data_IF_263672244839
#
_entry.id   IF_263672244839
#
_cell.length_a   1.000
_cell.length_b   1.000
_cell.length_c   1.000
_cell.angle_alpha   90.00
_cell.angle_beta   90.00
_cell.angle_gamma   90.00
#
_symmetry.space_group_name_H-M   'P 1'
#
loop_
_entity.id
_entity.type
_entity.pdbx_description
1 polymer ?
#
# COMPACT_ATOMS: atom_id res chain seq x y z
N UNK A 1 2.18 4.21 13.93
CA UNK A 1 1.33 3.32 12.73
C UNK A 1 1.94 2.28 12.41
N UNK A 2 1.39 1.54 12.11
CA UNK A 2 1.68 0.35 11.20
C UNK A 2 2.81 0.44 9.74
N UNK A 3 3.64 0.57 9.66
CA UNK A 3 4.23 0.81 8.04
C UNK A 3 3.97 0.26 7.27
N UNK A 4 3.34 -1.06 7.72
CA UNK A 4 2.86 -2.28 6.53
C UNK A 4 1.00 -2.46 6.80
N UNK A 5 1.13 -2.70 5.87
CA UNK A 5 -0.71 -3.45 5.40
C UNK A 5 -0.40 -5.09 4.74
N UNK A 6 -1.23 -5.45 5.21
CA UNK A 6 -1.38 -7.20 4.65
C UNK A 6 -2.84 -6.68 3.84
N UNK A 7 -2.79 -8.14 2.22
CA UNK A 7 -3.97 -8.20 2.16
C UNK A 7 -5.32 -8.13 2.77
N UNK A 8 -5.59 -9.03 3.95
CA UNK A 8 -6.50 -8.73 4.57
C UNK A 8 -7.06 -7.37 4.83
N UNK A 9 -6.48 -6.78 5.42
CA UNK A 9 -6.11 -5.24 5.89
C UNK A 9 -7.01 -3.87 4.34
N UNK A 10 -6.17 -4.38 3.51
CA UNK A 10 -6.67 -3.93 1.87
C UNK A 10 -7.89 -4.55 1.88
N UNK A 11 -8.27 -5.35 2.02
CA UNK A 11 -9.68 -6.05 1.33
C UNK A 11 -10.49 -5.73 2.63
N UNK A 12 -10.43 -4.98 3.40
CA UNK A 12 -11.30 -4.83 4.60
C UNK A 12 -11.57 -2.97 4.22
N UNK A 13 -10.19 -2.51 4.01
CA UNK A 13 -10.24 -0.92 3.78
C UNK A 13 -10.74 -0.65 2.55
N UNK A 14 -11.30 -1.59 1.36
CA UNK A 14 -11.88 -1.50 0.09
C UNK A 14 -12.78 -1.89 -0.32
N UNK A 15 -13.30 -2.50 1.06
CA UNK A 15 -14.87 -3.10 1.45
C UNK A 15 -14.70 -4.53 0.06
N UNK A 16 -13.77 -5.28 -0.56
CA UNK A 16 -13.60 -6.21 -1.94
C UNK A 16 -12.76 -7.46 -1.38
N UNK A 17 -12.94 -8.55 -2.24
CA UNK A 17 -12.50 -9.55 -1.94
C UNK A 17 -10.91 -9.53 -1.87
N UNK A 18 -10.09 -10.49 -1.24
CA UNK A 18 -9.03 -10.80 -1.79
C UNK A 18 -8.51 -11.40 -3.14
N UNK A 19 -8.84 -11.55 -3.54
CA UNK A 19 -8.87 -12.32 -4.66
C UNK A 19 -8.63 -11.17 -5.56
N UNK A 20 -9.50 -10.02 -5.66
CA UNK A 20 -10.00 -8.79 -5.94
C UNK A 20 -8.65 -8.00 -6.11
N UNK A 21 -8.00 -7.94 -4.72
CA UNK A 21 -6.86 -7.27 -4.45
C UNK A 21 -5.77 -7.41 -5.24
N UNK A 22 -5.38 -9.13 -5.21
CA UNK A 22 -4.47 -9.86 -5.63
C UNK A 22 -4.31 -9.55 -7.02
N UNK A 23 -5.08 -9.46 -7.54
CA UNK A 23 -5.53 -8.72 -9.13
C UNK A 23 -4.88 -7.57 -9.49
N UNK A 24 -5.55 -6.73 -8.60
CA UNK A 24 -5.20 -5.19 -8.57
C UNK A 24 -3.68 -5.03 -8.22
N UNK A 25 -3.22 -5.50 -6.92
CA UNK A 25 -1.85 -4.97 -6.36
C UNK A 25 -0.66 -5.86 -7.83
N UNK A 26 -1.09 -6.84 -8.67
CA UNK A 26 0.05 -7.20 -9.50
C UNK A 26 0.18 -5.97 -11.18
N UNK A 27 -0.91 -5.22 -11.10
CA UNK A 27 -1.00 -3.79 -11.66
C UNK A 27 -0.39 -2.52 -11.23
N UNK A 28 -0.37 -2.69 -9.38
CA UNK A 28 0.16 -1.70 -9.31
C UNK A 28 1.66 -1.43 -8.80
N UNK A 29 2.22 0.10 -8.65
CA UNK A 29 3.64 0.47 -8.42
C UNK A 29 3.77 0.24 -6.95
N UNK A 30 3.58 -0.71 -6.43
CA UNK A 30 3.34 -1.29 -4.23
C UNK A 30 4.45 -2.30 -4.02
N UNK A 31 5.65 -1.69 -3.64
CA UNK A 31 6.59 -2.81 -2.95
C UNK A 31 5.82 -4.03 -1.86
N UNK A 32 6.19 -5.17 -2.54
CA UNK A 32 5.88 -6.20 -1.81
C UNK A 32 6.87 -7.08 -0.96
N UNK A 33 7.08 -7.31 0.24
CA UNK A 33 7.80 -7.82 0.90
C UNK A 33 7.22 -8.89 1.68
N UNK A 34 8.06 -10.15 2.19
CA UNK A 34 8.19 -11.22 2.68
C UNK A 34 8.92 -11.47 3.91
N UNK A 35 8.60 -11.47 4.93
CA UNK A 35 9.25 -11.88 6.05
C UNK A 35 9.88 -13.48 6.70
N UNK A 36 10.64 -13.80 6.75
CA UNK A 36 10.73 -15.08 7.57
C UNK A 36 10.40 -16.38 6.59
N UNK A 37 10.94 -16.37 5.15
CA UNK A 37 11.41 -17.66 4.32
C UNK A 37 10.32 -18.27 4.15
N UNK A 38 8.85 -18.27 4.86
CA UNK A 38 7.71 -18.78 4.31
C UNK A 38 6.20 -17.65 4.92
N UNK A 39 6.41 -16.35 5.01
CA UNK A 39 5.37 -15.48 5.72
C UNK A 39 4.66 -15.14 5.08
N UNK A 40 3.53 -14.26 5.61
CA UNK A 40 2.29 -13.66 4.53
C UNK A 40 2.97 -12.53 4.12
N UNK A 41 2.40 -11.96 2.93
CA UNK A 41 3.18 -10.79 2.04
C UNK A 41 2.68 -9.31 2.70
N UNK A 42 3.63 -8.67 2.68
CA UNK A 42 3.41 -7.33 3.46
C UNK A 42 3.37 -6.17 2.80
N UNK A 43 2.87 -5.17 2.20
CA UNK A 43 2.69 -3.55 1.49
C UNK A 43 3.23 -2.73 2.60
N UNK A 44 3.81 -1.70 2.02
CA UNK A 44 4.29 -0.53 2.49
C UNK A 44 3.09 0.52 2.21
N UNK A 45 2.52 1.15 3.55
CA UNK A 45 1.21 1.82 3.45
C UNK A 45 1.52 3.15 2.75
N UNK A 46 2.74 3.49 2.90
CA UNK A 46 3.42 4.57 2.19
C UNK A 46 2.87 4.36 0.68
N UNK A 47 3.45 3.50 0.00
CA UNK A 47 3.25 3.15 -1.55
C UNK A 47 2.14 2.80 -1.82
N UNK A 48 0.99 1.92 -0.99
CA UNK A 48 -0.58 1.92 -1.45
C UNK A 48 -0.90 3.32 -1.15
N UNK A 49 -0.94 4.16 -0.46
CA UNK A 49 -1.69 5.44 -0.58
C UNK A 49 -0.97 5.86 -1.54
N UNK A 50 0.42 6.01 -2.07
CA UNK A 50 1.01 7.28 -2.96
C UNK A 50 0.46 6.31 -4.43
N UNK A 51 0.27 5.31 -4.62
CA UNK A 51 -0.20 3.89 -5.78
C UNK A 51 -1.85 5.25 -6.08
N UNK A 52 -2.56 4.76 -4.98
CA UNK A 52 -4.00 5.18 -5.00
C UNK A 52 -4.32 6.99 -5.70
N UNK A 53 -3.57 7.30 -5.17
CA UNK A 53 -3.54 8.96 -5.00
C UNK A 53 -2.94 9.30 -6.61
N UNK A 54 -1.95 8.79 -6.95
CA UNK A 54 -0.58 9.34 -8.02
C UNK A 54 -0.64 7.65 -9.22
N UNK A 55 -0.83 7.32 -8.71
CA UNK A 55 -0.51 5.40 -9.72
C UNK A 55 0.94 5.26 -9.89
N UNK A 56 2.11 6.21 -8.66
CA UNK A 56 3.14 6.06 -8.12
C UNK A 56 3.69 4.98 -7.09
N UNK A 57 4.68 4.83 -7.38
CA UNK A 57 5.43 4.28 -5.87
C UNK A 57 5.57 5.33 -5.06
N UNK A 58 5.75 5.30 -3.37
CA UNK A 58 5.95 6.67 -2.91
C UNK A 58 7.64 6.88 -3.31
N UNK A 59 8.32 6.56 -3.51
CA UNK A 59 9.97 6.82 -4.30
C UNK A 59 9.97 7.90 -5.09
N UNK A 60 8.59 7.52 -5.92
CA UNK A 60 8.86 8.29 -7.49
C UNK A 60 8.01 9.65 -7.02
N UNK A 61 7.50 9.54 -6.08
CA UNK A 61 6.81 10.82 -5.63
C UNK A 61 7.46 12.33 -5.53
N UNK A 62 7.01 13.41 -5.60
CA UNK A 62 7.98 14.81 -5.35
C UNK A 62 7.30 14.73 -3.94
N UNK A 63 8.16 15.81 -3.74
CA UNK A 63 8.30 16.62 -2.14
C UNK A 63 6.90 16.81 -1.77
N UNK A 64 6.05 17.60 -2.92
CA UNK A 64 4.15 17.94 -2.80
C UNK A 64 3.78 16.57 -2.14
N UNK A 65 3.77 15.48 -3.33
CA UNK A 65 2.88 14.53 -3.18
C UNK A 65 3.29 13.32 -1.64
N UNK A 66 4.48 13.63 -1.40
CA UNK A 66 4.99 13.04 -0.44
C UNK A 66 4.59 13.57 1.05
N UNK A 67 4.25 14.51 1.15
CA UNK A 67 3.48 15.47 1.82
C UNK A 67 2.47 15.39 2.04
N UNK A 68 1.28 14.99 1.37
CA UNK A 68 0.13 14.68 0.75
C UNK A 68 -0.23 13.14 1.10
N UNK A 69 0.80 11.92 0.90
CA UNK A 69 0.75 10.72 1.43
C UNK A 69 0.57 10.83 2.75
N UNK A 70 1.72 11.52 3.34
CA UNK A 70 2.31 11.75 4.54
C UNK A 70 0.95 12.28 5.32
N UNK A 71 0.27 12.98 5.24
CA UNK A 71 -1.07 13.66 6.08
C UNK A 71 -1.98 12.85 5.74
N UNK A 72 -2.07 11.60 4.83
CA UNK A 72 -3.15 11.11 4.77
C UNK A 72 -2.85 9.81 5.77
N UNK A 73 -1.47 9.03 6.42
CA UNK A 73 -1.17 8.04 6.55
C UNK A 73 -0.86 8.74 8.03
N UNK A 74 -1.04 9.92 8.51
CA UNK A 74 -0.66 10.73 10.07
C UNK A 74 -2.26 10.99 10.60
N UNK A 75 -3.26 11.04 9.89
CA UNK A 75 -4.30 11.66 10.15
C UNK A 75 -5.37 10.29 10.61
N UNK A 76 -4.80 8.96 10.76
CA UNK A 76 -5.54 7.70 11.06
C UNK A 76 -5.33 7.11 12.35
#
# INVERSE_FOLDING_TARGET
MNKYITYEQLAEELSCTKRTIERKIATMSITKRYFGGGGKPYFLVLDWHSNMLFNKSFKQCTQLEKREVGDLVNDV
#
